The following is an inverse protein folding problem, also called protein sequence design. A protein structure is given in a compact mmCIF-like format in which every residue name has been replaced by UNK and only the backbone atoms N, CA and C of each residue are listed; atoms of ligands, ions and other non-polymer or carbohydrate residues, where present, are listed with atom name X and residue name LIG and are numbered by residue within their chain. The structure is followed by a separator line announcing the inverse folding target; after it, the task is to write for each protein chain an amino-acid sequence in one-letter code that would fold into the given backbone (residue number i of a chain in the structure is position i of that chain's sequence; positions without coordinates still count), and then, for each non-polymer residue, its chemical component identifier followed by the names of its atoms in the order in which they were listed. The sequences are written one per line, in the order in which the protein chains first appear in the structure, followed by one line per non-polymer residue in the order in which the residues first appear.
data_IF_548409690509
#
_entry.id   IF_548409690509
#
_cell.length_a   1.000
_cell.length_b   1.000
_cell.length_c   1.000
_cell.angle_alpha   90.00
_cell.angle_beta   90.00
_cell.angle_gamma   90.00
#
_symmetry.space_group_name_H-M   'P 1'
#
loop_
_entity.id
_entity.type
_entity.pdbx_description
1 polymer ?
#
# COMPACT_ATOMS: atom_id res chain seq x y z
N UNK A 1 0.31 -5.91 18.13
CA UNK A 1 -0.49 -5.11 17.59
C UNK A 1 -1.46 -4.52 18.92
N UNK A 2 -1.03 -3.38 18.73
CA UNK A 2 -1.93 -2.57 20.20
C UNK A 2 -3.62 -2.39 19.29
N UNK A 3 -4.77 -3.19 20.34
CA UNK A 3 -5.81 -3.67 19.45
C UNK A 3 -6.41 -1.75 19.05
N UNK A 4 -6.14 -1.01 19.85
CA UNK A 4 -5.97 0.26 19.44
C UNK A 4 -5.91 0.85 17.99
N UNK A 5 -4.82 0.39 17.33
CA UNK A 5 -4.51 0.95 15.87
C UNK A 5 -5.73 -0.10 14.97
N UNK A 6 -5.93 -1.27 14.87
CA UNK A 6 -7.15 -1.75 14.44
C UNK A 6 -8.65 -1.29 14.91
N UNK A 7 -8.85 -1.00 16.37
CA UNK A 7 -10.18 -0.14 16.31
C UNK A 7 -10.06 1.28 15.66
N UNK A 8 -8.64 1.92 15.72
CA UNK A 8 -9.11 3.04 14.72
C UNK A 8 -9.44 2.90 13.36
N UNK A 9 -8.82 2.09 12.86
CA UNK A 9 -8.50 2.37 11.04
C UNK A 9 -10.60 1.50 11.09
N UNK A 10 -10.90 0.73 11.82
CA UNK A 10 -12.70 -0.05 11.61
C UNK A 10 -13.67 1.58 12.19
N UNK A 11 -13.08 2.07 12.94
CA UNK A 11 -13.64 3.29 13.27
C UNK A 11 -13.77 4.37 11.82
N UNK A 12 -12.60 4.88 11.61
CA UNK A 12 -12.29 5.61 10.29
C UNK A 12 -13.29 5.15 9.21
N UNK A 13 -13.19 4.10 8.98
CA UNK A 13 -14.32 3.26 7.55
C UNK A 13 -15.92 3.02 7.88
N UNK A 14 -15.82 3.21 8.92
CA UNK A 14 -17.38 3.03 9.94
C UNK A 14 -18.06 4.03 9.67
N UNK A 15 -17.28 4.80 10.07
CA UNK A 15 -17.71 6.33 10.30
C UNK A 15 -17.52 7.33 9.02
N UNK A 16 -16.68 7.30 8.41
CA UNK A 16 -16.68 8.12 7.10
C UNK A 16 -17.00 7.20 5.60
N UNK A 17 -17.64 8.30 4.45
CA UNK A 17 -17.51 7.56 3.42
C UNK A 17 -16.35 7.19 2.73
N UNK A 18 -15.96 6.84 1.76
CA UNK A 18 -15.13 6.33 0.93
C UNK A 18 -14.49 7.73 0.49
N UNK A 19 -15.20 8.30 0.18
CA UNK A 19 -14.68 9.69 -0.57
C UNK A 19 -14.51 11.15 0.54
N UNK A 20 -15.02 10.77 1.67
CA UNK A 20 -13.99 11.50 2.99
C UNK A 20 -12.77 11.15 3.36
N UNK A 21 -12.38 10.10 2.80
CA UNK A 21 -10.73 10.28 3.51
C UNK A 21 -9.63 10.60 2.57
N UNK A 22 -8.59 11.15 3.63
CA UNK A 22 -7.75 12.43 3.11
C UNK A 22 -6.60 11.67 1.83
N UNK A 23 -7.02 10.04 1.59
CA UNK A 23 -5.96 9.71 0.79
C UNK A 23 -6.47 9.28 -0.33
N UNK A 24 -7.95 9.39 -0.41
CA UNK A 24 -9.13 9.17 -1.71
C UNK A 24 -8.78 9.76 -3.39
N UNK A 25 -8.59 8.29 -3.84
CA UNK A 25 -8.54 8.58 -5.57
C UNK A 25 -9.71 7.85 -6.21
N UNK A 26 -10.23 8.38 -6.75
CA UNK A 26 -10.86 8.13 -7.80
C UNK A 26 -10.27 6.72 -8.97
N UNK A 27 -9.27 7.21 -9.08
CA UNK A 27 -8.34 6.44 -9.57
C UNK A 27 -6.78 6.64 -9.27
N UNK A 28 -6.13 5.68 -9.26
CA UNK A 28 -4.74 5.44 -8.33
C UNK A 28 -3.50 5.99 -9.64
N UNK A 29 -3.73 7.14 -10.61
CA UNK A 29 -2.79 7.18 -11.51
C UNK A 29 -1.07 7.13 -11.10
N UNK A 30 -0.76 6.93 -10.15
CA UNK A 30 0.80 7.45 -9.91
C UNK A 30 0.76 5.67 -9.90
N UNK A 31 0.18 5.23 -9.40
CA UNK A 31 0.10 3.80 -8.18
C UNK A 31 -0.05 2.88 -9.80
N UNK A 32 -0.60 3.16 -10.82
CA UNK A 32 -1.04 2.81 -11.80
C UNK A 32 0.13 2.41 -13.19
N UNK A 33 0.84 3.53 -12.94
CA UNK A 33 2.20 4.25 -13.97
C UNK A 33 3.12 3.56 -13.72
N UNK A 34 3.17 3.34 -12.00
CA UNK A 34 4.53 2.72 -11.67
C UNK A 34 4.25 0.71 -11.56
N UNK A 35 3.21 0.60 -11.93
CA UNK A 35 2.80 -0.56 -12.34
C UNK A 35 3.22 -0.86 -14.07
N UNK A 36 2.59 0.35 -14.61
CA UNK A 36 2.94 0.41 -16.01
C UNK A 36 4.79 0.18 -16.27
N UNK A 37 5.84 0.73 -15.47
CA UNK A 37 6.93 1.40 -15.81
C UNK A 37 7.71 0.28 -15.40
N UNK A 38 6.70 -0.89 -14.55
CA UNK A 38 8.16 -2.27 -14.07
C UNK A 38 7.56 -3.04 -14.84
N UNK A 39 6.51 -2.77 -15.86
CA UNK A 39 6.05 -3.84 -16.79
C UNK A 39 4.89 -5.19 -16.49
N UNK A 40 4.08 -4.05 -14.88
CA UNK A 40 3.32 -5.23 -14.54
C UNK A 40 2.43 -6.33 -15.73
N UNK A 41 2.33 -7.22 -15.77
CA UNK A 41 1.38 -8.67 -16.41
C UNK A 41 -0.20 -8.82 -15.99
N UNK A 42 -0.75 -8.92 -16.59
CA UNK A 42 -2.43 -9.54 -15.72
C UNK A 42 -1.94 -10.86 -15.21
N UNK A 43 -0.95 -11.70 -15.43
CA UNK A 43 -0.62 -12.88 -14.85
C UNK A 43 0.24 -12.84 -13.85
N UNK A 44 0.61 -11.73 -13.20
CA UNK A 44 1.46 -11.34 -12.13
C UNK A 44 0.61 -11.25 -11.14
N UNK A 45 1.29 -11.83 -9.85
CA UNK A 45 0.89 -11.76 -8.59
C UNK A 45 1.18 -10.60 -8.09
N UNK A 46 -0.14 -9.81 -7.45
CA UNK A 46 0.29 -8.50 -6.87
C UNK A 46 -0.45 -8.26 -5.20
N UNK A 47 0.36 -7.98 -4.19
CA UNK A 47 -0.37 -7.63 -3.35
C UNK A 47 -0.32 -5.88 -2.85
N UNK A 48 -1.58 -5.51 -2.13
CA UNK A 48 -1.53 -4.30 -1.95
C UNK A 48 -1.84 -4.15 -0.47
N UNK A 49 -0.96 -3.96 0.48
CA UNK A 49 -0.93 -3.26 1.49
C UNK A 49 -1.41 -2.20 1.87
N UNK A 50 -1.99 -2.23 3.03
CA UNK A 50 -2.77 -1.40 3.76
C UNK A 50 -4.25 -0.38 2.22
N UNK A 51 -4.57 -1.95 1.51
CA UNK A 51 -5.13 -1.71 0.09
C UNK A 51 -6.65 -1.29 0.61
N UNK A 52 -7.16 -1.64 1.99
CA UNK A 52 -8.60 -0.99 2.46
C UNK A 52 -9.72 -1.00 1.37
N UNK A 53 -10.62 0.20 1.40
CA UNK A 53 -11.10 0.57 0.49
C UNK A 53 -10.69 1.57 -0.65
N UNK A 54 -9.14 1.28 -0.70
CA UNK A 54 -8.61 1.62 -2.00
C UNK A 54 -9.48 1.27 -3.37
N UNK A 55 -8.95 2.17 -3.98
CA UNK A 55 -10.03 1.39 -5.98
C UNK A 55 -8.64 0.93 -6.99
N UNK A 56 -7.57 0.80 -6.19
CA UNK A 56 -6.69 -0.01 -7.08
C UNK A 56 -7.10 -1.04 -7.14
N UNK A 57 -7.49 -1.65 -6.44
CA UNK A 57 -7.92 -3.53 -7.22
C UNK A 57 -9.19 -3.40 -8.25
N UNK A 58 -9.89 -2.58 -8.06
CA UNK A 58 -10.87 -2.16 -9.20
C UNK A 58 -10.16 -2.15 -10.69
N UNK A 59 -9.32 -0.99 -10.51
CA UNK A 59 -8.23 -0.96 -11.82
C UNK A 59 -7.89 -2.08 -12.11
N UNK A 60 -7.25 -2.72 -10.98
CA UNK A 60 -6.54 -3.93 -11.68
C UNK A 60 -7.26 -5.10 -12.76
N UNK A 61 -8.46 -5.30 -11.20
CA UNK A 61 -9.47 -5.78 -12.17
C UNK A 61 -10.26 -6.18 -13.59
N UNK A 62 -9.95 -4.40 -13.81
CA UNK A 62 -10.35 -3.75 -14.91
C UNK A 62 -9.22 -3.70 -16.07
N UNK A 63 -8.24 -3.63 -15.56
CA UNK A 63 -6.96 -4.05 -16.67
C UNK A 63 -6.60 -5.71 -16.34
N UNK A 64 -7.64 -6.56 -16.11
CA UNK A 64 -7.48 -7.87 -16.16
C UNK A 64 -6.78 -8.73 -15.45
N UNK A 65 -6.16 -8.42 -14.60
CA UNK A 65 -5.40 -8.96 -13.61
C UNK A 65 -5.82 -10.05 -13.02
N UNK A 66 -5.33 -11.07 -12.20
CA UNK A 66 -6.50 -12.07 -12.03
C UNK A 66 -5.59 -13.13 -10.82
N UNK A 67 -4.43 -12.18 -10.60
CA UNK A 67 -4.01 -12.72 -9.19
C UNK A 67 -3.60 -11.33 -7.84
N UNK A 68 -4.29 -10.65 -8.19
CA UNK A 68 -4.55 -9.53 -6.71
C UNK A 68 -5.12 -9.93 -5.36
N UNK A 69 -4.25 -9.36 -4.76
CA UNK A 69 -4.52 -9.92 -3.42
C UNK A 69 -4.53 -8.63 -2.66
N UNK A 70 -5.86 -8.22 -1.55
CA UNK A 70 -5.44 -6.89 -1.04
C UNK A 70 -5.41 -7.29 0.55
N UNK A 71 -4.61 -6.80 1.37
CA UNK A 71 -4.19 -6.93 2.59
C UNK A 71 -4.70 -5.38 3.15
N UNK A 72 -5.38 -5.57 4.84
CA UNK A 72 -5.49 -4.38 5.54
C UNK A 72 -5.74 -5.03 7.11
N UNK A 73 -5.25 -3.67 7.70
CA UNK A 73 -5.62 -4.37 9.21
C UNK A 73 -6.87 -3.84 9.22
N UNK A 74 -7.76 -2.85 8.66
CA UNK A 74 -9.38 -3.06 8.88
C UNK A 74 -9.96 -3.72 7.97
N UNK A 75 -11.06 -4.84 9.04
CA UNK A 75 -11.96 -5.86 7.91
C UNK A 75 -12.89 -4.88 7.60
N UNK A 76 -13.49 -4.40 8.00
CA UNK A 76 -14.24 -2.93 7.67
C UNK A 76 -13.92 -2.61 6.62
N UNK A 77 -13.19 -2.29 6.13
CA UNK A 77 -11.92 -1.22 5.20
C UNK A 77 -12.07 -2.53 3.90
N UNK A 78 -12.22 -3.35 3.97
CA UNK A 78 -12.01 -4.67 3.00
C UNK A 78 -13.39 -5.00 2.60
N UNK A 79 -14.67 -4.91 3.44
CA UNK A 79 -15.90 -5.04 3.52
C UNK A 79 -16.40 -4.13 2.18
N UNK A 80 -15.96 -2.89 2.68
CA UNK A 80 -16.19 -1.75 1.90
C UNK A 80 -15.60 -1.83 0.62
N UNK A 81 -14.94 -2.20 0.04
CA UNK A 81 -14.40 -2.81 -1.20
C UNK A 81 -15.09 -3.66 -2.54
N UNK A 82 -14.74 -4.80 -1.21
CA UNK A 82 -15.65 -5.97 -1.75
C UNK A 82 -17.43 -5.69 -2.23
N UNK A 83 -17.85 -4.81 -1.03
CA UNK A 83 -19.47 -4.26 -1.00
C UNK A 83 -19.74 -3.78 -2.67
N UNK A 84 -19.07 -2.63 -3.11
CA UNK A 84 -18.16 -1.48 -3.94
C UNK A 84 -18.43 -2.41 -5.03
N UNK A 85 -17.44 -3.56 -5.21
CA UNK A 85 -17.01 -4.28 -6.37
C UNK A 85 -18.12 -5.67 -6.85
N UNK A 86 -18.94 -5.58 -5.30
CA UNK A 86 -20.54 -7.15 -6.04
C UNK A 86 -19.62 -8.47 -6.44
N UNK A 87 -20.05 -8.74 -7.26
CA UNK A 87 -19.51 -9.94 -7.78
C UNK A 87 -17.81 -10.08 -8.13
N UNK A 88 -17.67 -9.20 -8.83
CA UNK A 88 -16.40 -8.74 -8.86
C UNK A 88 -15.35 -9.10 -7.91
N UNK A 89 -15.65 -8.77 -6.46
CA UNK A 89 -14.87 -9.15 -5.34
C UNK A 89 -14.40 -10.44 -5.17
N UNK A 90 -15.07 -11.71 -5.91
CA UNK A 90 -14.78 -12.94 -5.89
C UNK A 90 -13.25 -13.30 -6.90
N UNK A 91 -12.66 -11.96 -7.94
CA UNK A 91 -11.63 -12.34 -8.58
C UNK A 91 -10.07 -11.37 -7.90
N UNK A 92 -10.97 -11.07 -6.33
CA UNK A 92 -9.34 -10.79 -5.70
C UNK A 92 -9.36 -11.55 -4.15
N UNK A 93 -8.43 -11.82 -3.22
CA UNK A 93 -8.03 -12.42 -2.44
C UNK A 93 -8.09 -10.98 -1.20
N UNK A 94 -8.84 -11.17 -0.39
CA UNK A 94 -9.22 -10.80 0.59
C UNK A 94 -8.31 -10.89 2.33
N UNK A 95 -7.27 -9.89 2.21
CA UNK A 95 -6.84 -10.33 3.78
C UNK A 95 -6.64 -9.66 4.96
N UNK A 96 -7.46 -9.72 5.64
CA UNK A 96 -7.48 -8.99 6.92
C UNK A 96 -6.73 -9.64 8.19
N UNK A 97 -5.22 -8.90 8.28
CA UNK A 97 -4.17 -8.77 8.55
C UNK A 97 -2.91 -7.90 8.94
N UNK A 98 -2.52 -7.70 10.11
CA UNK A 98 -1.22 -6.86 10.11
C UNK A 98 -0.10 -7.19 9.55
N UNK A 99 0.19 -6.45 8.36
CA UNK A 99 1.33 -6.29 7.34
C UNK A 99 2.63 -6.68 8.26
N UNK A 100 2.55 -6.16 9.78
CA UNK A 100 4.48 -6.62 10.50
C UNK A 100 4.30 -8.18 10.84
N UNK A 101 3.15 -9.02 10.73
CA UNK A 101 3.20 -10.38 11.16
C UNK A 101 2.06 -11.33 10.43
N UNK A 102 2.36 -10.61 9.09
CA UNK A 102 1.28 -11.53 8.16
C UNK A 102 2.27 -12.50 7.42
N UNK A 103 1.91 -13.71 7.59
CA UNK A 103 2.97 -14.54 6.46
C UNK A 103 2.20 -14.94 4.79
N UNK A 104 2.92 -14.37 4.31
CA UNK A 104 2.79 -14.42 2.88
C UNK A 104 2.24 -15.72 2.60
N UNK A 105 1.21 -16.03 1.93
CA UNK A 105 1.16 -17.81 1.08
C UNK A 105 2.05 -18.07 0.24
N UNK A 106 2.20 -16.81 -0.67
CA UNK A 106 3.05 -17.39 -1.93
C UNK A 106 4.09 -16.59 -2.51
N UNK A 107 4.64 -16.41 -3.42
CA UNK A 107 5.61 -15.18 -3.53
C UNK A 107 4.59 -13.87 -4.49
N UNK A 108 5.03 -12.82 -4.37
CA UNK A 108 4.10 -12.05 -4.96
C UNK A 108 5.74 -11.26 -6.35
N UNK A 109 5.08 -10.62 -7.12
CA UNK A 109 5.44 -10.26 -8.08
C UNK A 109 6.05 -8.94 -8.51
N UNK A 110 4.88 -8.16 -7.32
CA UNK A 110 4.68 -6.94 -6.95
C UNK A 110 3.80 -6.53 -5.74
N UNK A 111 4.72 -5.83 -4.63
CA UNK A 111 4.35 -5.40 -3.56
C UNK A 111 4.20 -3.56 -3.46
N UNK A 112 2.74 -3.53 -3.47
CA UNK A 112 2.12 -2.75 -3.17
C UNK A 112 1.91 -1.70 -2.59
N UNK A 113 2.47 -0.61 -1.71
CA UNK A 113 2.09 0.16 -0.57
C UNK A 113 1.74 1.02 -0.50
N UNK A 114 0.97 2.00 -0.44
CA UNK A 114 0.19 3.62 -0.62
C UNK A 114 0.10 3.69 0.81
N UNK A 115 0.58 4.64 1.58
CA UNK A 115 0.53 5.30 2.48
C UNK A 115 0.12 4.14 3.96
N UNK A 116 0.63 2.90 3.75
CA UNK A 116 0.59 2.09 5.13
C UNK A 116 1.76 1.67 5.43
N UNK A 117 3.02 1.64 5.08
CA UNK A 117 4.28 1.83 5.87
C UNK A 117 4.72 2.63 6.57
N UNK A 118 4.34 3.82 5.91
CA UNK A 118 4.88 5.06 7.11
C UNK A 118 3.64 5.39 8.41
N UNK A 119 2.99 4.45 8.88
CA UNK A 119 2.48 4.43 10.16
C UNK A 119 3.30 3.68 11.54
N UNK A 120 4.08 3.12 10.55
CA UNK A 120 5.29 2.00 11.41
C UNK A 120 6.34 3.53 11.73
N UNK A 121 5.71 3.69 13.19
CA UNK A 121 6.97 4.53 13.69
C UNK A 121 8.14 4.35 14.09
N UNK A 122 8.33 2.86 15.00
CA UNK A 122 8.95 2.06 15.27
C UNK A 122 9.45 1.06 14.62
N UNK A 123 11.09 1.16 14.95
CA UNK A 123 12.33 0.53 14.11
C UNK A 123 11.78 -0.84 13.83
N UNK A 124 11.56 -1.35 15.42
CA UNK A 124 11.00 -2.74 15.35
C UNK A 124 9.95 -3.49 14.41
N UNK A 125 8.81 -2.09 14.20
CA UNK A 125 7.79 -2.70 13.29
C UNK A 125 8.03 -2.32 12.01
N UNK A 126 9.27 -1.27 11.76
CA UNK A 126 9.55 -1.36 10.08
C UNK A 126 10.17 -2.37 9.78
N UNK A 127 11.03 -3.34 10.64
CA UNK A 127 12.04 -4.60 10.41
C UNK A 127 11.15 -5.65 10.02
N UNK A 128 9.73 -5.87 11.14
CA UNK A 128 9.27 -7.09 11.15
C UNK A 128 8.21 -6.66 9.58
N UNK A 129 8.17 -5.60 9.03
CA UNK A 129 7.15 -5.13 7.96
C UNK A 129 8.14 -5.85 6.91
N UNK A 130 9.78 -5.01 6.80
CA UNK A 130 10.62 -5.41 5.75
C UNK A 130 10.73 -7.08 6.00
N UNK A 131 11.15 -7.91 6.86
CA UNK A 131 11.03 -9.33 7.16
C UNK A 131 9.95 -10.13 6.41
N UNK A 132 8.75 -9.24 6.39
CA UNK A 132 7.60 -9.33 5.88
C UNK A 132 7.90 -9.63 4.04
N UNK A 133 8.07 -7.97 3.38
CA UNK A 133 8.12 -7.89 2.26
C UNK A 133 9.53 -8.62 1.47
N UNK A 134 10.16 -9.26 2.46
CA UNK A 134 11.82 -9.99 1.74
C UNK A 134 11.28 -11.74 1.87
N UNK A 135 10.10 -12.01 2.82
CA UNK A 135 9.53 -13.43 2.51
C UNK A 135 8.38 -13.36 1.51
N UNK A 136 7.80 -12.24 1.56
CA UNK A 136 6.75 -12.46 -0.06
C UNK A 136 6.81 -11.94 -1.71
N UNK A 137 7.95 -10.83 -1.29
CA UNK A 137 8.64 -10.17 -2.83
C UNK A 137 9.06 -11.49 -3.27
N UNK A 138 9.10 -12.02 -4.44
CA UNK A 138 10.16 -12.22 -5.42
C UNK A 138 11.58 -11.99 -5.84
N UNK A 139 12.42 -12.82 -5.68
CA UNK A 139 13.75 -12.18 -6.58
C UNK A 139 13.06 -11.87 -8.29
N UNK A 140 13.70 -10.63 -8.21
CA UNK A 140 13.24 -9.82 -9.56
C UNK A 140 11.76 -9.23 -9.74
N UNK A 141 11.18 -9.43 -8.31
CA UNK A 141 10.40 -8.50 -8.17
C UNK A 141 10.02 -7.32 -8.02
N UNK A 142 8.85 -6.74 -8.01
CA UNK A 142 8.92 -5.17 -7.68
C UNK A 142 8.24 -4.22 -5.89
N UNK A 143 8.95 -4.00 -5.46
CA UNK A 143 8.17 -2.93 -4.36
C UNK A 143 7.90 -1.32 -5.05
N UNK A 144 6.58 -1.02 -4.65
CA UNK A 144 6.12 0.41 -5.01
C UNK A 144 5.96 0.96 -3.65
N UNK A 145 6.37 1.53 -3.14
CA UNK A 145 6.26 2.18 -1.66
C UNK A 145 5.69 3.66 -1.92
N UNK A 146 4.90 4.47 -1.52
CA UNK A 146 4.59 5.79 -1.35
C UNK A 146 3.90 5.67 0.29
N UNK A 147 4.89 6.75 0.64
CA UNK A 147 4.69 7.26 2.20
C UNK A 147 4.34 8.88 1.73
N UNK A 148 4.34 9.58 2.95
CA UNK A 148 4.54 11.19 2.92
C UNK A 148 6.00 11.18 2.62
N UNK A 149 6.67 12.71 2.18
CA UNK A 149 7.72 13.04 1.91
C UNK A 149 8.22 13.67 2.67
N UNK A 150 9.88 13.92 2.78
CA UNK A 150 10.17 14.35 3.95
C UNK A 150 9.82 15.98 4.44
N UNK A 151 9.09 16.49 3.63
CA UNK A 151 8.26 18.15 3.08
C UNK A 151 6.77 17.83 3.27
N UNK A 152 6.75 16.47 3.40
CA UNK A 152 5.12 16.29 3.81
C UNK A 152 4.79 16.33 5.37
N UNK A 153 3.26 16.31 5.05
CA UNK A 153 2.80 16.70 6.20
C UNK A 153 2.97 15.19 7.65
N UNK A 154 3.20 15.38 9.23
CA UNK A 154 3.66 14.82 9.97
C UNK A 154 2.50 13.92 10.49
N UNK A 155 1.28 13.81 9.85
CA UNK A 155 0.13 13.64 10.83
C UNK A 155 -0.53 12.87 9.16
N UNK A 156 -1.35 11.88 9.44
CA UNK A 156 -2.25 10.62 8.53
C UNK A 156 -3.53 10.55 9.39
N UNK A 157 -4.91 10.80 9.11
CA UNK A 157 -5.48 10.70 9.71
C UNK A 157 -5.39 10.44 11.37
N UNK A 158 -5.20 12.01 11.78
CA UNK A 158 -4.89 11.94 13.31
C UNK A 158 -3.64 11.44 13.95
N UNK A 159 -3.08 10.83 13.42
CA UNK A 159 -1.69 9.67 13.70
C UNK A 159 -0.78 10.07 13.46
N UNK A 160 0.84 9.68 13.98
CA UNK A 160 2.32 9.95 13.90
C UNK A 160 2.26 9.43 12.52
N UNK A 161 2.93 9.68 11.66
CA UNK A 161 4.06 9.19 10.43
C UNK A 161 5.27 9.53 10.55
N UNK A 162 6.22 8.33 9.64
CA UNK A 162 6.98 8.70 9.27
C UNK A 162 7.60 8.87 7.90
N UNK A 163 8.26 10.17 7.62
CA UNK A 163 8.39 10.76 6.06
C UNK A 163 9.51 9.79 5.73
N UNK A 164 9.72 9.33 4.69
CA UNK A 164 9.96 8.69 3.40
C UNK A 164 10.74 8.97 2.60
N UNK A 165 12.12 8.90 1.83
CA UNK A 165 12.35 9.02 0.38
C UNK A 165 13.10 8.02 -0.07
N UNK A 166 13.53 7.52 -1.41
CA UNK A 166 14.06 6.36 -1.91
C UNK A 166 15.41 6.23 -1.28
N UNK A 167 16.24 7.19 -0.36
CA UNK A 167 17.17 7.51 0.02
C UNK A 167 16.96 6.14 1.64
N UNK A 168 16.40 6.80 2.45
CA UNK A 168 15.62 6.40 3.57
C UNK A 168 15.11 4.98 3.62
N UNK A 169 14.20 4.68 2.19
CA UNK A 169 13.87 3.49 2.16
C UNK A 169 15.06 2.51 1.98
N UNK A 170 15.71 2.72 1.02
CA UNK A 170 17.22 2.19 0.88
C UNK A 170 18.01 1.53 1.65
N UNK A 171 18.09 2.22 2.47
CA UNK A 171 18.95 1.95 3.73
C UNK A 171 18.20 0.98 4.54
N UNK A 172 16.79 0.88 4.75
CA UNK A 172 15.80 0.17 5.51
C UNK A 172 16.15 -1.42 4.63
N UNK A 173 15.34 -1.07 3.61
CA UNK A 173 15.59 -2.50 2.65
C UNK A 173 16.64 -3.69 2.56
N UNK A 174 17.73 -2.31 2.65
CA UNK A 174 19.17 -3.22 2.32
C UNK A 174 19.25 -3.29 1.06
N UNK A 175 20.81 -4.15 1.02
CA UNK A 175 21.57 -4.45 -0.54
C UNK A 175 20.65 -5.41 -1.60
N UNK A 176 19.52 -6.09 -0.63
CA UNK A 176 18.62 -6.74 -1.33
C UNK A 176 17.81 -6.09 -2.64
N UNK A 177 17.95 -4.96 -2.70
CA UNK A 177 16.79 -4.29 -3.09
C UNK A 177 17.89 -2.76 -3.51
N UNK A 178 17.57 -2.71 -5.38
CA UNK A 178 17.92 -1.65 -5.89
C UNK A 178 16.56 -0.76 -6.32
N UNK A 179 16.58 0.59 -5.91
CA UNK A 179 15.60 1.92 -6.70
C UNK A 179 16.03 1.92 -8.48
N UNK A 180 14.57 1.82 -8.56
CA UNK A 180 14.52 1.70 -10.11
C UNK A 180 13.65 2.90 -10.25
N UNK A 181 12.37 3.68 -9.80
CA UNK A 181 11.97 4.82 -9.56
C UNK A 181 11.93 5.62 -8.35
N UNK A 182 12.01 6.81 -8.43
CA UNK A 182 11.97 7.51 -7.59
C UNK A 182 11.10 9.03 -7.66
N UNK A 183 9.96 9.40 -7.68
CA UNK A 183 9.18 10.64 -7.79
C UNK A 183 8.73 11.32 -6.28
N UNK A 184 8.26 12.57 -6.78
CA UNK A 184 6.99 13.55 -5.71
C UNK A 184 5.81 13.23 -6.67
N UNK A 185 4.81 13.59 -5.66
CA UNK A 185 3.72 13.71 -6.08
C UNK A 185 3.01 14.54 -5.11
N UNK A 186 2.13 15.28 -5.42
CA UNK A 186 1.14 16.29 -4.86
C UNK A 186 -0.56 16.14 -4.63
N UNK A 187 -0.65 15.05 -3.73
CA UNK A 187 -1.86 14.27 -3.78
C UNK A 187 -3.26 15.60 -3.88
N UNK A 188 -4.23 15.95 -4.08
CA UNK A 188 -5.45 16.43 -3.14
C UNK A 188 -5.80 16.03 -3.06
N UNK A 189 -6.10 16.40 -1.80
CA UNK A 189 -7.74 15.79 -0.75
C UNK A 189 -8.83 15.71 -1.53
N UNK A 190 -10.06 15.18 -1.11
CA UNK A 190 -11.07 16.05 -1.21
C UNK A 190 -11.41 17.41 -0.97
N UNK A 191 -11.01 17.81 -0.03
CA UNK A 191 -11.20 19.27 0.39
C UNK A 191 -10.16 20.35 0.33
N UNK A 192 -9.49 20.02 -0.96
CA UNK A 192 -8.69 20.80 -1.60
C UNK A 192 -7.21 20.93 -0.97
N UNK A 193 -6.70 20.07 -0.19
CA UNK A 193 -5.55 20.04 0.84
C UNK A 193 -4.49 19.71 -0.02
N UNK A 194 -3.39 19.98 -0.11
CA UNK A 194 -1.95 19.47 -0.74
C UNK A 194 -1.29 18.04 0.15
N UNK A 195 -1.19 17.34 0.13
CA UNK A 195 -0.97 16.76 0.50
C UNK A 195 1.01 15.78 -0.12
N UNK A 196 2.06 16.16 0.18
CA UNK A 196 3.10 15.43 -0.64
C UNK A 196 3.64 14.36 -0.43
N UNK A 197 3.63 13.13 -1.34
CA UNK A 197 4.00 11.90 -1.50
C UNK A 197 5.27 11.62 -2.16
N UNK A 198 5.84 10.52 -1.72
CA UNK A 198 7.14 10.02 -2.28
C UNK A 198 7.10 8.99 -2.45
N UNK A 199 6.87 8.12 -4.11
CA UNK A 199 6.47 7.07 -4.54
C UNK A 199 8.55 6.65 -4.72
N UNK A 200 8.21 5.27 -4.08
CA UNK A 200 9.74 5.12 -4.16
C UNK A 200 9.93 3.54 -4.41
N UNK A 201 10.38 3.34 -5.97
CA UNK A 201 9.74 1.77 -6.74
C UNK A 201 10.99 1.10 -6.77
N UNK A 202 11.42 -0.06 -6.05
CA UNK A 202 12.25 -0.93 -5.93
C UNK A 202 12.62 -2.37 -6.50
N UNK A 203 13.52 -2.68 -7.10
CA UNK A 203 13.60 -4.02 -7.58
C UNK A 203 14.01 -5.12 -6.82
N UNK A 204 13.52 -6.00 -6.51
CA UNK A 204 14.68 -7.10 -5.36
C UNK A 204 15.66 -8.10 -6.25
N UNK A 205 16.85 -7.51 -5.99
CA UNK A 205 17.85 -8.61 -6.67
C UNK A 205 18.50 -9.44 -5.95
N UNK A 206 18.61 -9.97 -4.59
CA UNK A 206 18.42 -10.90 -3.84
C UNK A 206 17.60 -11.50 -2.75
#
# INVERSE_FOLDING_TARGET
VSGSDQTHWDDVYTSKAEAEVSWFQEEPEVSLSLLELVGARPDDAIVDIGGGASRLVDCLLDKGFTRVSVLDLSAAALAAAQARLGERAKAANWIAADARSWEPPESYDIWHDRAAFHFLTDAGDQQAYVERLNRGLAVGGHAIVGTFAPDGPEKCSGLPVVRHDADSLSRLFGPGYVVVDSRRHAHKTPWGAVQKFQFSTFRRVA
#
